data_IF_073795192497
#
_entry.id   IF_073795192497
#
_cell.length_a   1.000
_cell.length_b   1.000
_cell.length_c   1.000
_cell.angle_alpha   90.00
_cell.angle_beta   90.00
_cell.angle_gamma   90.00
#
_symmetry.space_group_name_H-M   'P 1'
#
loop_
_entity.id
_entity.type
_entity.pdbx_description
1 polymer ?
#
# COMPACT_ATOMS: atom_id res chain seq x y z
N UNK A 1 5.82 11.43 15.39
CA UNK A 1 7.80 11.17 15.62
C UNK A 1 8.61 12.19 15.05
N UNK A 2 9.46 12.65 15.89
CA UNK A 2 10.56 13.85 15.75
C UNK A 2 11.62 13.47 14.81
N UNK A 3 12.69 14.07 13.90
CA UNK A 3 13.86 13.79 13.42
C UNK A 3 14.45 12.67 13.75
N UNK A 4 14.77 13.59 15.60
CA UNK A 4 15.40 12.55 16.46
C UNK A 4 15.34 11.14 16.08
N UNK A 5 14.06 10.46 16.26
CA UNK A 5 12.97 9.18 16.58
C UNK A 5 12.94 8.56 15.09
N UNK A 6 13.70 9.16 14.25
CA UNK A 6 13.97 8.38 12.80
C UNK A 6 14.85 7.13 12.94
N UNK A 7 16.66 7.67 13.63
CA UNK A 7 17.31 6.72 13.87
C UNK A 7 16.96 5.13 14.21
N UNK A 8 16.59 5.41 15.66
CA UNK A 8 16.71 4.98 16.88
C UNK A 8 15.44 3.48 16.13
N UNK A 9 14.52 4.18 15.45
CA UNK A 9 13.25 3.37 14.59
C UNK A 9 13.81 2.49 13.51
N UNK A 10 15.14 2.97 12.61
CA UNK A 10 15.36 2.96 11.85
C UNK A 10 16.74 1.74 12.01
N UNK A 11 17.04 1.89 13.33
CA UNK A 11 18.23 1.78 13.57
C UNK A 11 18.60 1.22 15.13
N UNK A 12 17.56 -0.04 15.38
CA UNK A 12 17.16 -0.17 16.64
C UNK A 12 18.90 -1.14 17.42
N UNK A 13 19.60 -0.29 18.53
CA UNK A 13 20.94 -0.67 19.14
C UNK A 13 21.82 -0.04 17.78
N UNK A 14 21.63 0.99 17.29
CA UNK A 14 22.73 1.16 16.19
C UNK A 14 22.81 0.42 14.90
N UNK A 15 22.13 -0.99 14.51
CA UNK A 15 22.06 -1.57 13.25
C UNK A 15 20.27 -1.69 12.94
N UNK A 16 21.38 -1.14 11.73
CA UNK A 16 20.17 -1.11 10.68
C UNK A 16 19.06 -2.30 10.49
N UNK A 17 18.04 -2.29 10.61
CA UNK A 17 16.64 -3.38 10.47
C UNK A 17 17.12 -4.10 9.25
N UNK A 18 16.94 -5.80 8.90
CA UNK A 18 17.25 -6.85 7.84
C UNK A 18 16.46 -5.85 6.91
N UNK A 19 14.90 -5.80 7.12
CA UNK A 19 13.68 -5.68 6.13
C UNK A 19 14.47 -4.11 5.02
N UNK A 20 15.44 -3.46 5.83
CA UNK A 20 15.04 -2.43 5.19
C UNK A 20 16.76 -2.69 3.99
N UNK A 21 17.38 -3.36 4.20
CA UNK A 21 18.66 -3.92 3.75
C UNK A 21 18.18 -4.56 2.51
N UNK A 22 17.06 -5.70 2.77
CA UNK A 22 16.00 -6.48 1.66
C UNK A 22 15.53 -5.69 0.75
N UNK A 23 14.86 -4.73 1.04
CA UNK A 23 13.65 -3.59 0.19
C UNK A 23 14.77 -3.07 -0.49
N UNK A 24 16.27 -2.54 -0.15
CA UNK A 24 17.18 -1.67 -0.79
C UNK A 24 17.26 -2.59 -2.37
N UNK A 25 18.41 -4.18 -1.93
CA UNK A 25 18.26 -5.20 -2.75
C UNK A 25 17.33 -5.38 -4.18
N UNK A 26 16.05 -5.06 -3.63
CA UNK A 26 15.13 -5.29 -4.72
C UNK A 26 14.18 -4.03 -5.38
N UNK A 27 14.95 -2.84 -4.75
CA UNK A 27 14.83 -1.34 -5.58
C UNK A 27 13.25 -1.14 -4.90
N UNK A 28 12.99 -1.69 -3.39
CA UNK A 28 11.71 -1.42 -2.64
C UNK A 28 11.65 0.02 -2.47
N UNK A 29 10.50 0.05 -1.53
CA UNK A 29 10.43 1.25 -0.81
C UNK A 29 10.05 0.71 1.08
N UNK A 30 10.71 1.73 1.48
CA UNK A 30 10.64 2.09 3.00
C UNK A 30 9.86 3.33 3.37
N UNK A 31 8.38 3.26 4.03
CA UNK A 31 7.86 4.54 4.39
C UNK A 31 7.37 4.05 5.64
N UNK A 32 8.06 5.27 6.65
CA UNK A 32 7.23 5.55 7.86
C UNK A 32 6.21 6.32 8.20
N UNK A 33 5.24 5.99 8.88
CA UNK A 33 3.91 6.76 9.30
C UNK A 33 3.69 6.83 10.15
N UNK A 34 3.64 7.95 10.96
CA UNK A 34 3.11 8.80 12.22
C UNK A 34 2.56 9.42 12.57
N UNK A 35 1.38 9.08 13.10
CA UNK A 35 -0.13 10.09 13.94
C UNK A 35 0.68 10.73 14.67
N UNK A 36 1.40 11.25 15.13
CA UNK A 36 1.65 11.52 16.29
C UNK A 36 1.89 13.43 16.31
N UNK A 37 1.74 13.93 15.09
CA UNK A 37 2.07 15.13 14.33
C UNK A 37 1.75 15.46 13.32
N UNK A 38 0.78 17.09 12.77
CA UNK A 38 1.18 17.41 11.83
C UNK A 38 2.57 18.12 11.68
N UNK A 39 3.43 17.87 10.70
CA UNK A 39 4.55 18.62 9.83
C UNK A 39 3.97 19.18 8.74
N UNK A 40 4.65 20.31 8.78
CA UNK A 40 4.76 21.42 7.53
C UNK A 40 5.75 20.40 6.76
N UNK A 41 5.64 20.74 5.59
CA UNK A 41 6.55 20.44 4.39
C UNK A 41 8.05 20.24 4.98
N UNK A 42 8.50 21.39 5.33
CA UNK A 42 9.97 21.89 5.41
C UNK A 42 10.20 20.09 6.70
N UNK A 43 9.26 20.19 7.90
CA UNK A 43 9.51 19.35 8.86
C UNK A 43 9.48 17.62 8.11
N UNK A 44 8.43 17.76 6.53
CA UNK A 44 8.51 16.38 6.34
C UNK A 44 9.61 16.28 5.46
N UNK A 45 10.33 17.27 5.32
CA UNK A 45 11.57 16.97 4.65
C UNK A 45 12.80 16.60 5.18
N UNK A 46 12.70 17.66 6.61
CA UNK A 46 13.82 17.23 8.10
C UNK A 46 14.00 15.61 8.01
N UNK A 47 12.68 15.30 8.11
CA UNK A 47 11.98 13.68 8.34
C UNK A 47 13.09 12.87 7.52
N UNK A 48 12.81 12.99 6.01
CA UNK A 48 13.36 12.43 4.90
C UNK A 48 15.06 12.28 5.25
N UNK A 49 15.60 13.28 5.42
CA UNK A 49 16.44 13.60 5.39
C UNK A 49 17.09 12.66 6.75
N UNK A 50 16.47 12.65 7.63
CA UNK A 50 16.60 11.95 8.90
C UNK A 50 16.59 10.50 8.58
N UNK A 51 15.74 9.98 7.48
CA UNK A 51 15.49 8.88 7.18
C UNK A 51 16.97 8.22 5.98
N UNK A 52 17.24 9.24 5.25
CA UNK A 52 18.55 9.11 4.30
C UNK A 52 19.43 9.13 5.01
N UNK A 53 20.01 9.68 6.37
CA UNK A 53 21.18 9.60 6.96
C UNK A 53 21.17 8.41 7.94
N UNK A 54 20.23 7.74 8.40
CA UNK A 54 20.12 6.88 9.16
C UNK A 54 20.58 5.15 8.27
N UNK A 55 19.98 5.47 7.07
CA UNK A 55 20.59 4.49 5.62
C UNK A 55 22.35 4.70 5.80
N UNK A 56 23.15 5.20 6.31
CA UNK A 56 23.90 5.67 6.48
C UNK A 56 25.26 5.03 5.16
N UNK A 57 26.02 4.04 5.26
CA UNK A 57 26.77 3.74 4.16
C UNK A 57 26.03 2.08 3.54
N UNK A 58 24.54 1.94 3.40
CA UNK A 58 24.09 1.20 2.99
C UNK A 58 24.18 0.99 1.35
N UNK A 59 24.81 -0.41 1.36
CA UNK A 59 24.82 -0.93 -0.46
C UNK A 59 23.08 -0.76 -1.33
N UNK A 60 22.89 0.28 -2.25
CA UNK A 60 21.95 0.35 -3.11
C UNK A 60 20.92 1.19 -2.49
N UNK A 61 21.75 2.15 -1.51
CA UNK A 61 21.04 2.96 -0.88
C UNK A 61 19.58 4.20 -1.94
N UNK A 62 20.21 4.50 -3.00
CA UNK A 62 19.93 5.52 -3.85
C UNK A 62 18.65 4.50 -4.82
N UNK A 63 18.40 3.12 -4.66
CA UNK A 63 18.03 2.37 -5.38
C UNK A 63 16.69 2.15 -4.39
N UNK A 64 16.52 2.47 -3.34
CA UNK A 64 15.22 2.40 -2.16
C UNK A 64 14.29 3.92 -2.02
N UNK A 65 13.39 3.58 -2.32
CA UNK A 65 12.12 4.58 -1.99
C UNK A 65 11.88 4.91 -0.41
N UNK A 66 12.77 6.26 -0.36
CA UNK A 66 11.93 6.44 1.17
C UNK A 66 11.19 7.63 1.38
N UNK A 67 9.83 7.56 2.28
CA UNK A 67 8.90 8.63 2.67
C UNK A 67 8.95 8.39 3.66
N UNK A 68 8.05 9.69 4.12
CA UNK A 68 7.31 9.94 5.20
C UNK A 68 6.16 10.07 5.42
N UNK A 69 4.97 9.48 6.13
CA UNK A 69 3.60 9.78 6.18
C UNK A 69 3.26 10.35 7.25
N UNK A 70 2.92 11.75 7.38
CA UNK A 70 1.99 11.70 8.92
C UNK A 70 0.51 12.23 9.00
N UNK A 71 -0.62 12.90 9.76
CA UNK A 71 -1.73 12.12 9.76
C UNK A 71 -2.10 13.11 8.92
N UNK A 72 -1.77 14.93 8.18
CA UNK A 72 -2.26 15.45 7.12
C UNK A 72 -2.23 14.23 6.18
N UNK A 73 -0.99 13.70 5.07
CA UNK A 73 -1.17 13.61 4.54
C UNK A 73 -1.42 12.07 3.76
N UNK A 74 -1.96 11.37 4.84
CA UNK A 74 -2.81 10.06 5.49
C UNK A 74 -4.23 10.49 4.73
N UNK A 75 -4.28 11.56 5.82
CA UNK A 75 -5.77 11.78 5.44
C UNK A 75 -6.53 12.91 3.91
N UNK A 76 -5.24 13.45 3.60
CA UNK A 76 -5.29 14.20 2.21
C UNK A 76 -5.66 13.01 0.83
N UNK A 77 -4.26 11.80 1.49
CA UNK A 77 -4.70 10.78 0.40
C UNK A 77 -5.89 10.01 0.05
N UNK A 78 -6.19 9.25 1.61
CA UNK A 78 -7.69 9.29 1.78
C UNK A 78 -8.61 9.85 0.87
N UNK A 79 -8.94 11.48 1.29
CA UNK A 79 -9.85 12.30 0.48
C UNK A 79 -10.23 12.24 -0.71
N UNK A 80 -8.67 12.01 -1.46
CA UNK A 80 -8.47 11.76 -2.97
C UNK A 80 -9.10 10.41 -3.51
N UNK A 81 -9.17 9.68 -2.65
CA UNK A 81 -9.92 8.17 -3.14
C UNK A 81 -11.02 7.81 -2.48
N UNK A 82 -12.01 8.17 -3.49
CA UNK A 82 -13.56 7.63 -2.46
C UNK A 82 -13.43 6.40 -1.78
N UNK A 83 -13.13 5.21 -2.54
CA UNK A 83 -13.25 4.36 -1.63
C UNK A 83 -12.58 3.94 -0.36
N UNK A 84 -11.34 4.52 -0.65
CA UNK A 84 -10.46 4.15 0.53
C UNK A 84 -11.51 5.37 1.82
N UNK A 85 -11.90 6.24 1.48
CA UNK A 85 -13.02 7.01 2.61
C UNK A 85 -13.46 5.96 2.94
N UNK A 86 -14.67 5.58 1.97
CA UNK A 86 -15.46 4.84 2.94
C UNK A 86 -15.30 3.29 3.39
N UNK A 87 -14.52 2.92 2.88
CA UNK A 87 -13.70 1.24 3.23
C UNK A 87 -12.93 1.88 5.11
N UNK A 88 -12.57 3.38 5.06
CA UNK A 88 -11.75 3.89 6.55
C UNK A 88 -12.72 4.07 7.24
N UNK A 89 -14.04 4.76 6.75
CA UNK A 89 -14.98 5.09 7.95
C UNK A 89 -16.04 3.61 8.43
N UNK A 90 -15.61 2.67 7.48
CA UNK A 90 -16.44 1.37 7.95
C UNK A 90 -15.24 0.61 9.24
N UNK A 91 -14.33 0.25 8.82
CA UNK A 91 -12.78 -0.11 9.66
C UNK A 91 -12.87 1.01 11.38
N UNK A 92 -13.34 2.18 11.09
CA UNK A 92 -12.95 3.26 12.64
C UNK A 92 -14.60 3.05 13.31
N UNK A 93 -15.90 2.53 12.94
CA UNK A 93 -17.28 2.42 13.12
C UNK A 93 -17.61 3.25 13.05
N UNK A 94 -17.42 4.66 11.62
CA UNK A 94 -18.31 4.98 11.40
C UNK A 94 -18.89 5.22 10.06
N UNK A 95 -19.26 3.96 9.86
CA UNK A 95 -19.89 3.87 7.91
C UNK A 95 -21.47 4.67 7.82
N UNK A 96 -21.27 4.91 6.44
CA UNK A 96 -22.48 5.37 6.53
C UNK A 96 -23.48 4.53 6.58
N UNK A 97 -24.87 5.37 7.48
CA UNK A 97 -26.15 4.64 7.57
C UNK A 97 -26.96 4.57 6.22
N UNK A 98 -27.32 2.99 6.19
CA UNK A 98 -27.37 2.54 5.08
C UNK A 98 -26.68 2.51 3.77
N UNK A 99 -25.77 2.26 3.91
CA UNK A 99 -24.57 2.13 2.86
C UNK A 99 -23.71 0.94 3.27
N UNK A 100 -22.98 -0.07 2.29
CA UNK A 100 -21.77 -0.75 2.53
C UNK A 100 -21.22 -0.57 1.03
N UNK A 101 -20.03 -1.01 1.36
CA UNK A 101 -18.94 -1.06 0.16
C UNK A 101 -19.61 -2.09 -0.64
N UNK A 102 -18.94 -2.35 -1.82
CA UNK A 102 -19.21 -3.53 -2.79
C UNK A 102 -18.49 -4.94 -2.24
N UNK A 103 -19.23 -6.06 -1.72
CA UNK A 103 -18.62 -6.78 -1.11
C UNK A 103 -18.25 -8.04 -2.63
N UNK A 104 -18.31 -9.06 -2.09
CA UNK A 104 -18.43 -10.04 -3.27
C UNK A 104 -20.20 -10.38 -3.93
N UNK A 105 -20.26 -9.25 -4.80
CA UNK A 105 -21.80 -9.72 -4.95
C UNK A 105 -22.16 -10.62 -5.69
N UNK A 106 -20.81 -11.47 -6.50
CA UNK A 106 -21.28 -12.86 -7.05
C UNK A 106 -21.04 -13.69 -5.67
N UNK A 107 -22.52 -14.71 -5.98
CA UNK A 107 -22.62 -15.22 -4.90
C UNK A 107 -21.40 -16.85 -5.20
N UNK A 108 -20.48 -16.63 -4.11
CA UNK A 108 -19.51 -17.36 -4.30
C UNK A 108 -19.36 -18.42 -3.01
N UNK A 109 -20.08 -19.67 -2.59
CA UNK A 109 -19.83 -20.31 -2.03
C UNK A 109 -18.72 -20.01 -0.62
N UNK A 110 -17.51 -19.62 -1.33
CA UNK A 110 -15.89 -19.63 -0.59
C UNK A 110 -16.10 -17.78 -0.27
N UNK A 111 -16.58 -16.96 -0.88
CA UNK A 111 -17.10 -15.76 -0.48
C UNK A 111 -15.52 -14.73 -1.35
N UNK A 112 -15.00 -13.74 -0.11
CA UNK A 112 -13.60 -13.30 -0.56
C UNK A 112 -12.42 -13.90 -0.79
N UNK A 113 -12.59 -15.10 -0.56
CA UNK A 113 -11.50 -16.49 -0.19
C UNK A 113 -11.40 -16.77 -1.89
N UNK A 114 -12.81 -17.09 -2.35
CA UNK A 114 -13.21 -17.41 -4.15
C UNK A 114 -11.98 -16.95 -4.77
N UNK A 115 -11.05 -18.11 -5.66
CA UNK A 115 -10.02 -17.87 -6.87
C UNK A 115 -11.08 -17.91 -7.67
N UNK A 116 -10.67 -16.20 -8.26
CA UNK A 116 -11.54 -16.15 -10.18
C UNK A 116 -11.02 -17.15 -10.82
N UNK A 117 -12.36 -17.72 -11.41
CA UNK A 117 -11.53 -18.69 -12.94
C UNK A 117 -10.38 -17.85 -13.57
N UNK A 118 -8.97 -18.03 -13.81
CA UNK A 118 -7.93 -17.54 -14.45
C UNK A 118 -8.21 -18.97 -15.57
N UNK A 119 -8.27 -18.59 -16.64
CA UNK A 119 -7.80 -19.22 -18.07
C UNK A 119 -6.94 -18.16 -18.49
N UNK A 120 -6.02 -19.49 -19.14
CA UNK A 120 -4.24 -18.52 -19.64
C UNK A 120 -5.13 -18.16 -21.28
N UNK A 121 -6.19 -18.29 -21.39
CA UNK A 121 -6.60 -18.21 -23.09
C UNK A 121 -7.79 -17.17 -23.16
N UNK A 122 -8.18 -15.98 -23.77
CA UNK A 122 -9.40 -15.60 -23.92
C UNK A 122 -10.59 -16.87 -24.75
N UNK A 123 -11.61 -17.19 -24.42
CA UNK A 123 -12.51 -17.82 -25.07
C UNK A 123 -13.82 -16.74 -25.49
N UNK A 124 -14.04 -16.48 -27.18
CA UNK A 124 -15.05 -16.51 -27.65
C UNK A 124 -16.18 -17.39 -27.92
N UNK A 125 -17.35 -17.34 -27.34
CA UNK A 125 -18.36 -18.08 -27.67
C UNK A 125 -19.61 -17.48 -28.43
N UNK A 126 -19.55 -17.61 -29.79
CA UNK A 126 -20.56 -17.62 -30.79
C UNK A 126 -22.01 -18.00 -30.67
N UNK A 127 -23.00 -18.06 -30.03
CA UNK A 127 -24.16 -18.86 -30.24
C UNK A 127 -24.24 -20.28 -29.29
N UNK A 128 -25.61 -20.39 -29.29
CA UNK A 128 -26.15 -21.82 -28.65
C UNK A 128 -25.45 -22.99 -28.57
N UNK A 129 -25.14 -23.50 -29.50
CA UNK A 129 -24.50 -24.96 -29.56
C UNK A 129 -22.23 -24.82 -29.09
N UNK A 130 -22.54 -25.68 -27.77
CA UNK A 130 -21.33 -25.66 -27.21
C UNK A 130 -20.90 -26.89 -28.42
N UNK A 131 -19.64 -26.86 -28.66
CA UNK A 131 -18.29 -27.09 -28.00
C UNK A 131 -17.40 -26.39 -27.93
N UNK A 132 -16.55 -26.31 -26.99
CA UNK A 132 -15.40 -25.39 -26.86
C UNK A 132 -15.16 -23.84 -27.45
N UNK A 133 -15.23 -22.92 -27.12
CA UNK A 133 -15.08 -21.56 -27.54
C UNK A 133 -13.35 -21.43 -28.38
N UNK A 134 -13.74 -20.45 -29.21
CA UNK A 134 -12.73 -20.43 -30.20
C UNK A 134 -11.81 -19.32 -29.29
N UNK A 135 -10.38 -19.69 -29.19
CA UNK A 135 -9.37 -18.72 -28.81
C UNK A 135 -9.14 -17.66 -29.83
N UNK A 136 -9.49 -16.42 -28.64
CA UNK A 136 -9.23 -14.64 -29.18
C UNK A 136 -7.83 -15.27 -29.07
N UNK A 137 -7.25 -14.41 -30.74
CA UNK A 137 -5.89 -14.20 -30.87
C UNK A 137 -5.83 -12.46 -30.71
N UNK A 138 -5.56 -12.04 -29.89
CA UNK A 138 -4.55 -10.52 -29.70
C UNK A 138 -3.62 -10.05 -30.34
#
# INVERSE_FOLDING_TARGET
MTPAAIEPEMRPDGVLRPSIRELAEISGAYILVSSGTHASDSALEERRAAMCRALGRLRNRDALLLDFYDRARLATWVRNHAGAVLWTRNRVGRALPAWRPYEAWAFSPEGLSDTYLTEDHARLHVGTTDEKGLPVVV
#
